data_IF_178558612055
#
_entry.id   IF_178558612055
#
_cell.length_a   1.000
_cell.length_b   1.000
_cell.length_c   1.000
_cell.angle_alpha   90.00
_cell.angle_beta   90.00
_cell.angle_gamma   90.00
#
_symmetry.space_group_name_H-M   'P 1'
#
loop_
_entity.id
_entity.type
_entity.pdbx_description
1 polymer ?
#
# COMPACT_ATOMS: atom_id res chain seq x y z
N UNK A 1 9.70 14.73 -54.07
CA UNK A 1 9.77 15.28 -52.67
C UNK A 1 9.26 14.76 -51.24
N UNK A 2 9.87 13.82 -50.52
CA UNK A 2 8.85 13.81 -49.21
C UNK A 2 8.09 14.40 -48.52
N UNK A 3 6.41 14.44 -48.65
CA UNK A 3 5.92 15.88 -47.81
C UNK A 3 6.35 15.32 -46.71
N UNK A 4 6.85 16.09 -45.97
CA UNK A 4 6.81 15.74 -44.39
C UNK A 4 5.60 15.81 -43.57
N UNK A 5 5.50 14.61 -42.67
CA UNK A 5 4.23 13.97 -42.19
C UNK A 5 3.61 14.83 -41.15
N UNK A 6 3.03 15.69 -41.39
CA UNK A 6 2.57 16.87 -40.29
C UNK A 6 1.93 16.31 -39.38
N UNK A 7 0.67 15.42 -39.77
CA UNK A 7 -0.38 15.04 -39.08
C UNK A 7 0.54 13.64 -37.88
N UNK A 8 1.39 12.99 -38.69
CA UNK A 8 2.44 11.76 -37.67
C UNK A 8 3.29 12.80 -36.92
N UNK A 9 3.57 14.34 -37.17
CA UNK A 9 4.87 14.98 -35.83
C UNK A 9 3.26 15.86 -35.40
N UNK A 10 2.38 16.05 -35.31
CA UNK A 10 1.57 16.32 -34.30
C UNK A 10 0.81 15.34 -33.42
N UNK A 11 0.79 14.24 -33.87
CA UNK A 11 -0.24 13.46 -32.96
C UNK A 11 1.39 13.17 -31.95
N UNK A 12 3.05 12.86 -32.82
CA UNK A 12 4.14 12.19 -31.63
C UNK A 12 4.53 13.61 -30.83
N UNK A 13 4.14 14.20 -30.75
CA UNK A 13 4.97 15.91 -30.46
C UNK A 13 3.83 15.61 -29.40
N UNK A 14 2.36 15.72 -29.45
CA UNK A 14 1.38 15.53 -28.25
C UNK A 14 1.80 14.47 -27.44
N UNK A 15 2.15 13.29 -28.41
CA UNK A 15 2.03 12.29 -26.73
C UNK A 15 3.30 12.66 -25.93
N UNK A 16 4.37 12.86 -26.82
CA UNK A 16 5.79 13.44 -25.85
C UNK A 16 5.42 14.51 -24.91
N UNK A 17 4.91 15.66 -25.13
CA UNK A 17 4.32 16.57 -24.10
C UNK A 17 3.29 15.75 -22.96
N UNK A 18 2.80 15.37 -23.46
CA UNK A 18 1.67 14.50 -22.50
C UNK A 18 2.62 13.73 -21.59
N UNK A 19 3.66 12.82 -21.80
CA UNK A 19 4.48 12.28 -21.00
C UNK A 19 5.49 12.91 -20.10
N UNK A 20 5.77 14.15 -20.50
CA UNK A 20 6.54 15.23 -19.77
C UNK A 20 5.68 16.02 -19.42
N UNK A 21 4.67 15.68 -19.39
CA UNK A 21 3.87 16.70 -18.39
C UNK A 21 3.68 15.72 -16.89
N UNK A 22 3.31 14.35 -17.40
CA UNK A 22 2.83 13.31 -16.19
C UNK A 22 4.21 12.99 -15.59
N UNK A 23 5.57 12.75 -16.24
CA UNK A 23 6.71 13.08 -15.36
C UNK A 23 6.72 14.52 -13.99
N UNK A 24 6.66 15.38 -14.93
CA UNK A 24 6.63 16.44 -14.20
C UNK A 24 5.94 16.53 -12.77
N UNK A 25 4.13 16.08 -13.03
CA UNK A 25 3.55 16.01 -12.00
C UNK A 25 3.51 14.94 -11.27
N UNK A 26 4.26 13.86 -11.40
CA UNK A 26 4.54 12.65 -10.22
C UNK A 26 6.09 13.14 -9.58
N UNK A 27 6.57 14.02 -10.19
CA UNK A 27 8.26 14.62 -9.00
C UNK A 27 7.52 15.95 -8.46
N UNK A 28 6.55 16.74 -9.05
CA UNK A 28 6.39 18.04 -8.23
C UNK A 28 5.42 18.11 -7.12
N UNK A 29 4.37 16.90 -7.59
CA UNK A 29 3.21 17.29 -7.01
C UNK A 29 3.17 16.19 -6.22
N UNK A 30 3.39 14.33 -6.67
CA UNK A 30 2.84 13.10 -6.06
C UNK A 30 3.81 12.57 -5.22
N UNK A 31 5.46 13.12 -5.26
CA UNK A 31 6.64 12.61 -4.55
C UNK A 31 6.12 13.64 -3.74
N UNK A 32 6.21 14.60 -2.91
CA UNK A 32 6.10 15.51 -1.35
C UNK A 32 5.01 15.24 -1.18
N UNK A 33 3.86 15.28 -1.63
CA UNK A 33 2.64 14.35 -0.74
C UNK A 33 3.35 13.15 -0.25
N UNK A 34 3.43 11.74 -1.13
CA UNK A 34 3.77 10.95 -0.84
C UNK A 34 4.92 10.74 0.71
N UNK A 35 5.99 12.06 0.36
CA UNK A 35 7.14 11.61 1.47
C UNK A 35 6.29 12.57 2.55
N UNK A 36 5.54 13.69 2.95
CA UNK A 36 5.18 14.03 3.79
C UNK A 36 4.22 13.05 4.48
N UNK A 37 3.60 12.41 4.09
CA UNK A 37 2.63 10.98 4.42
C UNK A 37 3.74 10.44 5.00
N UNK A 38 4.65 9.75 4.51
CA UNK A 38 5.68 8.86 5.02
C UNK A 38 6.41 9.60 6.46
N UNK A 39 6.89 10.65 6.45
CA UNK A 39 7.17 11.87 7.70
C UNK A 39 6.31 11.46 8.94
N UNK A 40 4.98 11.70 8.28
CA UNK A 40 3.98 11.44 9.29
C UNK A 40 3.57 10.37 10.11
N UNK A 41 3.82 9.12 9.58
CA UNK A 41 4.01 7.95 9.57
C UNK A 41 5.05 7.94 10.46
N UNK A 42 6.40 7.48 9.95
CA UNK A 42 7.18 7.50 10.58
C UNK A 42 7.37 8.19 12.39
N UNK A 43 7.04 9.25 12.49
CA UNK A 43 6.59 9.63 13.80
C UNK A 43 5.45 8.85 14.56
N UNK A 44 5.05 7.98 14.06
CA UNK A 44 3.93 7.43 14.89
C UNK A 44 4.43 6.98 16.20
N UNK A 45 5.45 6.08 15.68
CA UNK A 45 6.21 4.76 16.75
C UNK A 45 6.61 5.57 18.04
N UNK A 46 7.12 6.74 18.44
CA UNK A 46 7.30 7.83 18.88
C UNK A 46 6.22 8.30 20.10
N UNK A 47 4.75 7.83 19.53
CA UNK A 47 3.71 8.78 19.80
C UNK A 47 3.61 8.43 20.68
N UNK A 48 2.76 8.95 22.20
CA UNK A 48 2.24 8.39 22.80
C UNK A 48 0.74 6.78 22.47
N UNK A 49 0.59 5.88 23.26
CA UNK A 49 -0.26 5.25 23.09
C UNK A 49 -1.21 5.51 23.17
N UNK A 50 -2.44 4.59 22.28
CA UNK A 50 -3.83 5.19 22.14
C UNK A 50 -4.96 4.18 22.28
N UNK A 51 -6.23 4.31 22.66
CA UNK A 51 -7.27 3.31 22.22
C UNK A 51 -7.08 3.04 21.02
N UNK A 52 -7.64 1.92 20.59
CA UNK A 52 -7.55 1.42 19.03
C UNK A 52 -9.18 1.72 18.29
N UNK A 53 -8.79 2.88 17.41
CA UNK A 53 -9.84 3.38 16.99
C UNK A 53 -11.21 2.98 16.50
N UNK A 54 -12.39 3.55 16.44
CA UNK A 54 -13.48 2.58 16.21
C UNK A 54 -13.56 3.20 14.40
N UNK A 55 -13.02 4.04 14.08
CA UNK A 55 -13.26 4.20 12.65
C UNK A 55 -12.16 3.62 11.83
N UNK A 56 -11.81 3.59 10.45
CA UNK A 56 -10.37 3.23 9.91
C UNK A 56 -10.22 4.85 9.65
N UNK A 57 -8.74 5.34 10.17
CA UNK A 57 -8.20 6.34 9.72
C UNK A 57 -6.41 5.98 9.75
N UNK A 58 -6.22 6.19 8.27
CA UNK A 58 -4.46 5.67 7.73
C UNK A 58 -3.43 6.41 8.38
N UNK A 59 -4.10 7.74 8.90
CA UNK A 59 -3.06 8.53 9.85
C UNK A 59 -2.45 8.32 10.88
N UNK A 60 -3.09 7.15 11.29
CA UNK A 60 -3.01 6.45 12.77
C UNK A 60 -1.76 5.05 12.50
N UNK A 61 -1.49 4.93 11.11
CA UNK A 61 -0.24 3.66 11.19
C UNK A 61 1.02 3.19 11.65
N UNK A 62 0.98 2.36 12.54
CA UNK A 62 2.24 2.07 12.68
C UNK A 62 2.53 2.56 14.47
N UNK A 63 0.95 3.86 14.61
CA UNK A 63 0.93 4.21 16.24
C UNK A 63 0.94 2.96 17.30
N UNK A 64 1.60 2.85 18.34
CA UNK A 64 0.77 2.06 19.72
C UNK A 64 -0.29 2.49 19.99
N UNK A 65 -1.64 1.14 19.99
CA UNK A 65 -2.28 1.42 20.09
C UNK A 65 -2.67 0.33 21.63
N UNK A 66 -4.16 0.19 22.10
CA UNK A 66 -4.18 -0.74 22.96
C UNK A 66 -5.96 -0.92 23.08
N UNK A 67 -6.47 -2.35 23.20
CA UNK A 67 -7.73 -2.53 23.21
C UNK A 67 -8.18 -3.70 24.14
N UNK A 68 -9.45 -4.13 24.31
CA UNK A 68 -9.97 -4.55 24.84
C UNK A 68 -10.76 -5.93 24.19
N UNK A 69 -10.33 -7.21 24.29
CA UNK A 69 -11.43 -7.76 23.11
C UNK A 69 -12.22 -8.71 24.52
N UNK A 70 -13.19 -8.11 24.44
CA UNK A 70 -14.36 -9.01 25.23
C UNK A 70 -14.79 -10.48 24.97
N UNK A 71 -14.64 -10.38 23.77
CA UNK A 71 -14.88 -11.77 23.40
C UNK A 71 -14.56 -11.74 21.53
N UNK A 72 -14.05 -12.73 21.26
CA UNK A 72 -12.95 -13.50 19.98
C UNK A 72 -14.64 -13.68 19.12
N UNK A 73 -15.02 -13.26 17.93
CA UNK A 73 -16.09 -13.65 17.23
C UNK A 73 -15.62 -14.61 16.26
N UNK A 74 -14.30 -14.56 15.38
CA UNK A 74 -14.54 -15.14 14.29
C UNK A 74 -12.41 -15.28 14.26
N UNK A 75 -12.01 -16.08 13.79
CA UNK A 75 -10.60 -16.57 13.63
C UNK A 75 -9.57 -16.81 12.71
N UNK A 76 -8.63 -16.31 11.86
CA UNK A 76 -8.38 -17.16 10.71
C UNK A 76 -6.61 -17.29 10.66
N UNK A 77 -6.41 -18.22 9.98
CA UNK A 77 -5.20 -17.66 9.75
C UNK A 77 -4.65 -17.60 8.07
N UNK A 78 -3.77 -16.64 7.64
CA UNK A 78 -4.01 -15.89 6.52
C UNK A 78 -2.39 -16.13 6.11
N UNK A 79 -2.11 -16.67 4.85
CA UNK A 79 -0.48 -16.56 4.44
C UNK A 79 0.33 -14.96 4.93
N UNK A 80 1.47 -15.21 5.70
CA UNK A 80 2.34 -14.07 5.78
C UNK A 80 4.09 -14.02 4.98
N UNK A 81 3.76 -14.85 3.81
CA UNK A 81 5.05 -15.09 3.45
C UNK A 81 5.58 -15.92 3.98
N UNK A 82 7.37 -15.69 4.09
CA UNK A 82 8.16 -16.14 5.00
C UNK A 82 7.92 -16.28 6.21
N UNK A 83 6.79 -15.85 7.11
CA UNK A 83 6.61 -15.52 8.38
C UNK A 83 5.89 -16.67 9.00
N UNK A 84 5.34 -17.73 7.73
CA UNK A 84 4.56 -18.59 7.85
C UNK A 84 2.72 -17.97 7.59
N UNK A 85 1.66 -18.40 8.85
CA UNK A 85 0.86 -18.34 8.88
C UNK A 85 0.31 -17.66 9.75
N UNK A 86 -0.07 -15.72 9.75
CA UNK A 86 -0.59 -15.29 10.93
C UNK A 86 -2.09 -15.68 11.62
N UNK A 87 -2.33 -16.20 12.67
CA UNK A 87 -3.37 -15.65 12.82
C UNK A 87 -4.08 -14.66 14.05
N UNK A 88 -5.02 -14.13 13.14
CA UNK A 88 -5.79 -12.84 12.88
C UNK A 88 -7.32 -13.66 13.74
N UNK A 89 -7.85 -12.67 14.77
CA UNK A 89 -9.04 -12.67 15.66
C UNK A 89 -9.83 -11.52 15.34
N UNK A 90 -10.81 -11.26 14.60
CA UNK A 90 -12.10 -10.35 14.82
C UNK A 90 -12.28 -10.44 16.18
N UNK A 91 -12.39 -9.50 17.28
CA UNK A 91 -13.05 -9.43 18.44
C UNK A 91 -14.12 -8.35 18.72
N UNK A 92 -15.09 -8.73 19.55
CA UNK A 92 -15.89 -7.41 19.91
C UNK A 92 -15.57 -6.84 21.26
N UNK A 93 -15.56 -5.52 21.09
CA UNK A 93 -15.04 -4.81 22.06
C UNK A 93 -16.26 -4.40 23.36
N UNK A 94 -15.92 -3.95 24.27
CA UNK A 94 -17.42 -3.71 25.17
C UNK A 94 -18.52 -2.21 24.48
N UNK A 95 -17.92 -1.82 23.07
CA UNK A 95 -18.95 -0.54 23.03
C UNK A 95 -20.17 -1.69 22.49
N UNK A 96 -21.17 -1.07 22.53
CA UNK A 96 -22.69 -1.83 21.99
C UNK A 96 -22.43 -1.93 20.02
N UNK A 97 -22.10 -0.83 19.86
CA UNK A 97 -22.03 -0.43 18.50
C UNK A 97 -21.05 0.00 17.50
N UNK A 98 -20.16 -0.86 17.23
CA UNK A 98 -18.89 -0.97 16.72
C UNK A 98 -18.21 -1.33 15.66
N UNK A 99 -17.31 -1.51 14.64
CA UNK A 99 -16.94 -2.47 14.01
C UNK A 99 -15.95 -3.69 14.55
N UNK A 100 -16.17 -3.75 15.60
CA UNK A 100 -15.18 -4.50 16.43
C UNK A 100 -13.77 -4.63 16.39
N UNK A 101 -12.54 -4.95 16.78
CA UNK A 101 -11.39 -4.77 17.21
C UNK A 101 -10.43 -5.76 16.25
N UNK A 102 -9.93 -5.91 15.23
CA UNK A 102 -9.49 -7.26 14.39
C UNK A 102 -7.62 -7.18 14.96
N UNK A 103 -7.31 -8.28 15.50
CA UNK A 103 -5.94 -8.50 16.44
C UNK A 103 -5.62 -9.59 15.53
N UNK A 104 -4.24 -9.01 15.49
CA UNK A 104 -3.08 -10.40 14.88
C UNK A 104 -2.24 -10.41 16.09
N UNK A 105 -2.27 -11.92 16.42
CA UNK A 105 -1.40 -12.44 17.77
C UNK A 105 -0.42 -13.05 17.21
N UNK A 106 -0.07 -13.36 16.53
CA UNK A 106 1.35 -14.01 16.18
C UNK A 106 0.91 -14.56 15.26
N UNK A 107 2.32 -15.30 14.37
CA UNK A 107 2.44 -16.42 13.14
C UNK A 107 2.76 -17.59 13.62
N UNK A 108 2.75 -18.77 12.71
CA UNK A 108 2.63 -20.34 12.69
C UNK A 108 3.14 -20.73 11.60
N UNK A 109 4.04 -21.62 11.23
CA UNK A 109 4.46 -22.33 10.72
C UNK A 109 3.63 -23.39 9.91
N UNK A 110 2.75 -24.16 10.90
CA UNK A 110 1.72 -25.06 11.00
C UNK A 110 0.40 -24.21 9.88
N UNK A 111 0.18 -24.48 8.65
CA UNK A 111 -0.89 -24.60 8.50
C UNK A 111 -2.64 -25.09 9.10
N UNK A 112 -2.27 -26.07 9.58
CA UNK A 112 -3.16 -26.94 10.30
C UNK A 112 -3.67 -26.49 11.87
N UNK A 113 -2.53 -25.66 12.14
CA UNK A 113 -2.98 -24.95 13.51
C UNK A 113 -4.03 -24.23 13.53
N UNK A 114 -4.38 -24.64 15.22
CA UNK A 114 -5.93 -24.32 15.67
C UNK A 114 -5.21 -23.45 16.70
N UNK A 115 -4.65 -22.36 16.77
CA UNK A 115 -4.26 -21.66 18.01
C UNK A 115 -6.11 -21.45 18.77
N UNK A 116 -5.97 -21.34 20.19
CA UNK A 116 -7.51 -21.01 20.67
C UNK A 116 -6.70 -19.40 21.81
N UNK A 117 -7.60 -18.44 21.81
CA UNK A 117 -7.48 -17.30 22.57
C UNK A 117 -8.43 -17.02 22.96
N UNK A 118 -8.20 -16.66 24.39
CA UNK A 118 -10.20 -16.40 24.96
C UNK A 118 -10.53 -14.69 25.25
N UNK A 119 -9.85 -13.79 24.25
CA UNK A 119 -9.56 -12.19 24.31
C UNK A 119 -9.01 -12.13 25.62
N UNK A 120 -9.02 -10.65 26.38
CA UNK A 120 -8.33 -9.91 27.25
C UNK A 120 -7.51 -8.58 26.23
N UNK A 121 -6.91 -7.96 26.86
CA UNK A 121 -6.27 -6.70 27.27
C UNK A 121 -4.98 -7.40 25.91
N UNK A 122 -5.05 -6.19 24.58
CA UNK A 122 -4.05 -6.55 23.62
C UNK A 122 -3.28 -4.87 23.33
N UNK A 123 -1.87 -4.90 23.76
CA UNK A 123 -1.02 -4.12 23.29
C UNK A 123 -0.38 -4.11 22.00
N UNK A 124 -0.13 -3.20 21.03
CA UNK A 124 0.71 -3.33 20.23
C UNK A 124 0.65 -1.96 19.42
N UNK A 125 0.78 -2.23 17.53
CA UNK A 125 1.19 -1.11 16.45
C UNK A 125 -0.15 -1.52 15.33
N UNK A 126 -0.74 -0.35 15.25
CA UNK A 126 -1.65 0.16 14.58
C UNK A 126 -1.27 -0.53 12.78
N UNK A 127 -2.00 -1.40 12.01
CA UNK A 127 -1.62 -2.16 10.43
C UNK A 127 -3.00 -2.12 9.65
N UNK A 128 -2.66 -1.91 8.38
CA UNK A 128 -4.22 -2.77 7.71
C UNK A 128 -4.22 -4.18 7.62
N UNK A 129 -5.36 -4.17 7.93
CA UNK A 129 -5.97 -5.50 8.05
C UNK A 129 -5.76 -6.31 6.59
N UNK A 130 -5.87 -7.75 5.95
CA UNK A 130 -5.46 -8.01 4.95
C UNK A 130 -6.83 -7.73 4.16
N UNK A 131 -6.53 -7.50 2.87
CA UNK A 131 -7.55 -7.56 1.54
C UNK A 131 -7.35 -8.11 1.19
N UNK A 132 -8.95 -9.38 1.15
CA UNK A 132 -9.40 -9.96 0.17
C UNK A 132 -10.27 -10.13 -0.98
N UNK A 133 -10.24 -8.53 -1.19
CA UNK A 133 -10.46 -8.25 -2.58
C UNK A 133 -9.13 -8.06 -3.77
N UNK A 134 -10.18 -8.70 -4.96
CA UNK A 134 -9.27 -8.25 -5.97
C UNK A 134 -8.84 -7.60 -6.80
N UNK A 135 -7.72 -7.42 -7.32
CA UNK A 135 -7.06 -6.14 -7.79
C UNK A 135 -8.40 -5.47 -8.43
N UNK A 136 -9.35 -6.31 -9.32
CA UNK A 136 -10.17 -5.46 -10.44
C UNK A 136 -11.34 -5.08 -9.51
N UNK A 137 -11.91 -5.76 -7.90
CA UNK A 137 -12.75 -4.58 -7.12
C UNK A 137 -12.50 -3.79 -6.76
N UNK A 138 -11.20 -3.80 -6.11
CA UNK A 138 -10.82 -2.34 -5.80
C UNK A 138 -10.88 -1.07 -6.40
N UNK A 139 -10.74 -1.46 -7.86
CA UNK A 139 -11.20 -0.13 -8.44
C UNK A 139 -12.75 0.40 -8.26
N UNK A 140 -13.56 -0.31 -8.35
CA UNK A 140 -14.61 -0.28 -7.92
C UNK A 140 -15.03 -0.28 -6.45
N UNK A 141 -14.42 -0.67 -5.82
CA UNK A 141 -15.09 -0.35 -3.98
C UNK A 141 -13.71 0.23 -3.45
N UNK A 142 -14.50 1.66 -3.41
CA UNK A 142 -13.82 3.08 -2.34
C UNK A 142 -13.83 2.48 -1.18
N UNK A 143 -14.27 1.48 -0.58
CA UNK A 143 -14.60 1.18 1.02
C UNK A 143 -12.93 1.10 1.58
N UNK A 144 -12.79 1.86 2.90
CA UNK A 144 -11.24 2.36 3.48
C UNK A 144 -11.03 0.97 4.06
N UNK A 145 -9.67 0.45 3.64
CA UNK A 145 -9.46 -0.94 4.39
C UNK A 145 -9.28 -0.73 6.17
N UNK A 146 -9.54 -1.73 6.43
CA UNK A 146 -9.90 -1.92 8.33
C UNK A 146 -8.72 -1.46 8.98
N UNK A 147 -8.35 -1.10 10.20
CA UNK A 147 -7.13 -1.63 10.53
C UNK A 147 -7.01 -2.70 11.30
N UNK A 148 -5.79 -2.90 11.50
CA UNK A 148 -5.82 -4.20 12.92
C UNK A 148 -4.53 -3.84 13.70
N UNK A 149 -4.68 -4.15 14.59
CA UNK A 149 -3.86 -4.48 16.34
C UNK A 149 -2.54 -5.38 15.81
N UNK A 150 -1.36 -5.30 15.55
CA UNK A 150 -0.70 -6.03 15.83
C UNK A 150 -0.47 -6.23 16.89
N UNK A 151 -0.54 -7.53 17.76
CA UNK A 151 -0.21 -7.40 19.08
C UNK A 151 1.72 -8.04 19.26
N UNK A 152 1.97 -6.74 20.46
CA UNK A 152 3.49 -6.53 20.66
C UNK A 152 3.70 -8.46 21.25
N UNK A 153 2.64 -8.81 21.82
CA UNK A 153 2.76 -10.49 22.84
C UNK A 153 2.31 -11.11 21.78
N UNK A 154 3.12 -12.61 21.78
CA UNK A 154 2.64 -13.11 20.98
C UNK A 154 1.37 -14.20 22.27
N UNK A 155 -0.35 -14.30 21.35
CA UNK A 155 -0.80 -15.51 22.12
C UNK A 155 0.00 -16.94 22.32
N UNK A 156 -0.54 -17.37 23.48
CA UNK A 156 0.41 -18.71 23.43
C UNK A 156 0.34 -19.94 22.40
N UNK A 157 1.67 -20.57 22.13
CA UNK A 157 1.77 -21.64 20.79
C UNK A 157 2.02 -20.59 19.41
N UNK A 158 2.06 -19.43 19.64
CA UNK A 158 2.16 -18.47 18.41
C UNK A 158 4.01 -17.92 18.33
N UNK A 159 4.49 -17.74 17.55
CA UNK A 159 6.10 -17.15 17.13
C UNK A 159 4.81 -15.38 17.08
N UNK A 160 6.73 -14.91 17.56
CA UNK A 160 6.18 -13.21 17.92
C UNK A 160 5.77 -12.99 16.08
N UNK A 161 5.72 -11.66 16.14
CA UNK A 161 4.71 -11.06 14.75
C UNK A 161 5.77 -10.04 14.49
N UNK A 162 6.03 -10.30 13.18
CA UNK A 162 7.09 -8.35 12.78
C UNK A 162 6.59 -7.79 12.82
N UNK A 163 7.59 -6.60 13.42
CA UNK A 163 6.90 -5.51 13.74
C UNK A 163 6.74 -4.23 12.77
N UNK A 164 5.58 -3.93 12.59
CA UNK A 164 4.88 -2.99 11.91
C UNK A 164 6.12 -1.56 10.67
N UNK A 165 6.83 -1.62 9.79
CA UNK A 165 7.69 -0.96 9.71
C UNK A 165 7.39 -0.55 8.67
N UNK A 166 7.39 0.97 8.41
CA UNK A 166 7.37 2.05 7.83
C UNK A 166 7.96 1.81 6.27
N UNK A 167 9.03 1.37 6.18
CA UNK A 167 10.27 0.84 4.88
C UNK A 167 9.20 0.29 4.31
N UNK A 168 8.13 -0.68 4.74
CA UNK A 168 7.10 -1.47 3.66
C UNK A 168 6.35 -0.86 2.66
N UNK A 169 6.17 0.32 3.15
CA UNK A 169 5.47 1.28 2.84
C UNK A 169 5.53 2.04 1.03
N UNK A 170 5.29 1.39 0.06
CA UNK A 170 6.22 1.94 -1.50
C UNK A 170 6.18 3.34 -1.57
N UNK A 171 7.31 4.17 -2.09
CA UNK A 171 6.99 5.06 -2.64
C UNK A 171 7.95 4.78 -3.86
N UNK A 172 7.00 4.56 -4.75
CA UNK A 172 7.93 4.55 -6.15
C UNK A 172 8.02 5.78 -7.43
N UNK A 173 6.87 6.98 -6.77
CA UNK A 173 7.04 8.60 -7.48
C UNK A 173 8.02 8.58 -8.35
N UNK A 174 9.43 8.55 -7.93
CA UNK A 174 10.74 8.81 -8.61
C UNK A 174 10.46 8.06 -9.78
N UNK A 175 10.86 6.69 -9.00
CA UNK A 175 10.85 5.95 -10.75
C UNK A 175 9.91 5.49 -11.65
N UNK A 176 8.38 6.27 -11.28
CA UNK A 176 7.23 6.33 -12.27
C UNK A 176 7.78 7.54 -12.60
N UNK A 177 8.00 8.84 -12.66
CA UNK A 177 8.48 10.17 -13.29
C UNK A 177 9.54 9.85 -14.11
N UNK A 178 10.69 9.53 -13.90
CA UNK A 178 11.59 9.16 -14.56
C UNK A 178 11.25 8.19 -15.80
N UNK A 179 10.15 6.91 -15.20
CA UNK A 179 9.69 6.23 -16.76
C UNK A 179 9.07 6.70 -17.83
N UNK A 180 8.79 8.09 -17.33
CA UNK A 180 7.92 8.69 -18.19
C UNK A 180 8.82 10.14 -19.13
N UNK A 181 9.65 10.53 -18.48
CA UNK A 181 10.92 10.73 -19.10
C UNK A 181 11.70 10.11 -20.61
N UNK A 182 12.15 9.29 -19.86
CA UNK A 182 12.34 8.09 -20.72
C UNK A 182 11.69 7.59 -21.94
N UNK A 183 10.25 7.39 -21.76
CA UNK A 183 9.42 7.14 -22.85
C UNK A 183 8.73 8.39 -23.72
N UNK A 184 9.19 9.46 -23.08
CA UNK A 184 9.31 10.70 -23.84
C UNK A 184 10.66 10.59 -24.51
N UNK A 185 12.00 10.47 -24.20
CA UNK A 185 12.65 10.23 -24.75
C UNK A 185 13.02 9.21 -26.10
N UNK A 186 12.65 8.03 -25.83
CA UNK A 186 12.59 6.62 -26.70
C UNK A 186 12.21 7.09 -27.61
N UNK A 187 10.50 7.83 -27.73
CA UNK A 187 9.63 8.21 -28.67
C UNK A 187 10.07 9.34 -29.19
N UNK A 188 10.82 10.01 -29.18
CA UNK A 188 11.15 11.18 -29.75
C UNK A 188 12.74 10.68 -30.68
N UNK A 189 13.63 9.88 -30.27
CA UNK A 189 14.17 9.17 -30.84
C UNK A 189 13.63 8.34 -32.19
N UNK A 190 12.68 7.07 -31.63
CA UNK A 190 12.64 6.72 -32.78
C UNK A 190 11.83 7.77 -33.79
N UNK A 191 10.96 8.66 -33.49
CA UNK A 191 10.37 9.48 -34.37
C UNK A 191 11.45 10.59 -35.54
N UNK A 192 12.39 10.88 -34.94
CA UNK A 192 13.56 11.52 -35.91
C UNK A 192 14.32 9.97 -36.47
N UNK A 193 14.59 9.10 -36.29
CA UNK A 193 15.24 7.96 -37.08
C UNK A 193 13.99 7.19 -38.07
N UNK A 194 12.64 7.67 -37.32
CA UNK A 194 11.62 7.41 -38.93
C UNK A 194 11.83 8.53 -39.75
N UNK A 195 12.06 9.24 -39.55
CA UNK A 195 12.07 10.60 -40.31
C UNK A 195 13.13 10.84 -41.13
N UNK A 196 14.18 10.38 -40.57
CA UNK A 196 15.64 10.16 -41.33
C UNK A 196 15.49 9.13 -42.24
N UNK A 197 14.61 7.85 -42.07
CA UNK A 197 14.94 7.06 -42.88
C UNK A 197 13.39 7.18 -43.94
N UNK A 198 12.55 7.92 -43.84
CA UNK A 198 11.42 8.21 -44.87
C UNK A 198 12.13 9.17 -45.47
N UNK A 199 13.43 10.14 -45.32
CA UNK A 199 14.18 10.96 -46.43
C UNK A 199 14.89 10.18 -47.16
N UNK A 200 15.77 9.06 -46.62
CA UNK A 200 16.54 8.43 -47.58
C UNK A 200 15.97 7.84 -48.34
N UNK A 201 14.44 7.22 -48.34
CA UNK A 201 14.02 6.25 -49.21
C UNK A 201 13.44 7.46 -50.48
N UNK A 202 13.19 8.62 -50.36
CA UNK A 202 12.27 9.57 -51.15
C UNK A 202 13.60 10.37 -52.19
N UNK A 203 15.14 10.35 -51.56
CA UNK A 203 16.14 10.43 -52.08
C UNK A 203 16.76 9.17 -53.18
#
# INVERSE_FOLDING_TARGET
MPRFPLIATLIVGLAIAIMIALGVWQLAVRLPEKEAQLAQLAGNPAKPAIAFPRFPDDTLLFRKASGFCVQPVSSQLIGAGGAGFRFIVECRTGGLEGPGMMVQLGTTRDPMAKPVWKGGEVSGRISHAPDSRSMLATLFDKTPKRLMLIADTPSPGLTANSTPDISSVPNNHLAYGVQWFLFALVAGVIYVLALMWREKKAA
#
